data_IF_514341857059
#
_entry.id   IF_514341857059
#
_cell.length_a   1.000
_cell.length_b   1.000
_cell.length_c   1.000
_cell.angle_alpha   90.00
_cell.angle_beta   90.00
_cell.angle_gamma   90.00
#
_symmetry.space_group_name_H-M   'P 1'
#
loop_
_entity.id
_entity.type
_entity.pdbx_description
1 polymer ?
#
# COMPACT_ATOMS: atom_id res chain seq x y z
N UNK A 1 -35.08 10.99 10.85
CA UNK A 1 -33.96 11.30 11.00
C UNK A 1 -33.41 11.10 10.62
N UNK A 2 -33.19 11.00 10.66
CA UNK A 2 -32.08 11.02 10.40
C UNK A 2 -31.39 10.75 10.62
N UNK A 3 -31.67 10.27 10.64
CA UNK A 3 -30.11 9.88 10.69
C UNK A 3 -29.40 10.54 10.94
N UNK A 4 -29.39 10.32 11.10
CA UNK A 4 -28.18 10.75 11.00
C UNK A 4 -28.10 10.28 10.77
N UNK A 5 -27.66 10.52 10.15
CA UNK A 5 -27.18 9.33 10.37
C UNK A 5 -25.35 9.45 10.90
N UNK A 6 -25.83 9.02 11.31
CA UNK A 6 -24.90 8.68 11.79
C UNK A 6 -24.18 8.81 12.86
N UNK A 7 -24.54 8.71 13.23
CA UNK A 7 -23.79 9.13 13.94
C UNK A 7 -22.66 7.39 14.34
N UNK A 8 -23.24 7.12 13.43
CA UNK A 8 -21.80 5.46 13.60
C UNK A 8 -20.85 6.27 12.78
N UNK A 9 -19.48 5.97 13.03
CA UNK A 9 -18.44 6.46 11.86
C UNK A 9 -18.53 6.11 11.02
N UNK A 10 -18.75 6.62 9.67
CA UNK A 10 -18.63 6.24 8.34
C UNK A 10 -17.50 5.23 7.77
N UNK A 11 -18.34 3.98 7.05
CA UNK A 11 -17.38 3.07 7.03
C UNK A 11 -16.03 3.26 6.18
N UNK A 12 -14.91 2.98 6.86
CA UNK A 12 -14.14 2.86 6.02
C UNK A 12 -14.43 2.69 4.39
N UNK A 13 -13.90 3.27 3.38
CA UNK A 13 -13.97 2.49 1.62
C UNK A 13 -12.65 2.10 1.28
N UNK A 14 -12.72 0.98 0.12
CA UNK A 14 -11.20 1.05 -0.02
C UNK A 14 -11.40 0.47 -1.50
N UNK A 15 -10.28 1.52 -2.65
CA UNK A 15 -10.48 1.54 -3.96
C UNK A 15 -9.75 1.46 -5.05
N UNK A 16 -9.63 0.09 -5.17
CA UNK A 16 -8.25 -0.10 -5.87
C UNK A 16 -8.24 0.54 -7.73
N UNK A 17 -6.81 0.68 -7.70
CA UNK A 17 -6.64 1.68 -9.12
C UNK A 17 -5.79 0.52 -9.74
N UNK A 18 -5.90 0.60 -11.29
CA UNK A 18 -4.35 -0.51 -11.70
C UNK A 18 -3.92 0.60 -12.72
N UNK A 19 -2.60 1.08 -12.04
CA UNK A 19 -1.81 2.27 -12.89
C UNK A 19 -0.67 2.36 -12.57
N UNK A 20 0.29 2.33 -13.33
CA UNK A 20 2.06 2.18 -12.97
C UNK A 20 2.49 3.39 -12.48
N UNK A 21 2.23 3.82 -11.07
CA UNK A 21 2.49 5.40 -10.59
C UNK A 21 3.60 4.94 -9.63
N UNK A 22 4.29 6.46 -8.98
CA UNK A 22 4.83 6.12 -8.11
C UNK A 22 3.85 5.81 -6.54
N UNK A 23 5.00 6.15 -5.37
CA UNK A 23 4.23 6.01 -4.03
C UNK A 23 3.54 7.39 -4.33
N UNK A 24 4.46 8.34 -4.32
CA UNK A 24 4.08 9.99 -4.56
C UNK A 24 2.78 10.29 -5.22
N UNK A 25 2.56 9.59 -6.15
CA UNK A 25 1.59 9.82 -7.53
C UNK A 25 0.33 9.13 -6.92
N UNK A 26 0.41 8.37 -6.55
CA UNK A 26 -0.67 7.02 -5.88
C UNK A 26 -1.03 8.11 -4.88
N UNK A 27 -0.32 8.63 -3.56
CA UNK A 27 -0.78 9.40 -2.75
C UNK A 27 -1.20 10.25 -2.95
N UNK A 28 -1.08 11.12 -4.07
CA UNK A 28 -1.41 12.38 -4.08
C UNK A 28 -2.85 12.40 -4.75
N UNK A 29 -3.41 11.07 -5.99
CA UNK A 29 -4.65 10.61 -6.48
C UNK A 29 -5.35 11.06 -5.45
N UNK A 30 -4.78 9.71 -4.23
CA UNK A 30 -5.40 8.82 -3.15
C UNK A 30 -6.32 10.47 -2.43
N UNK A 31 -5.54 11.49 -2.49
CA UNK A 31 -5.32 12.84 -1.55
C UNK A 31 -7.14 13.56 -2.43
N UNK A 32 -6.45 13.45 -3.45
CA UNK A 32 -7.09 14.10 -4.38
C UNK A 32 -8.95 13.78 -4.26
N UNK A 33 -8.86 12.34 -4.17
CA UNK A 33 -10.38 11.63 -3.67
C UNK A 33 -11.32 11.80 -2.42
N UNK A 34 -9.99 12.66 -1.51
CA UNK A 34 -10.30 12.70 0.08
C UNK A 34 -10.15 11.92 1.18
N UNK A 35 -8.93 11.11 0.13
CA UNK A 35 -8.68 10.10 1.37
C UNK A 35 -7.15 10.16 1.35
N UNK A 36 -6.16 8.59 1.06
CA UNK A 36 -5.16 8.46 1.55
C UNK A 36 -4.89 6.79 0.79
N UNK A 37 -3.45 6.67 0.44
CA UNK A 37 -3.10 5.33 0.51
C UNK A 37 -3.57 4.09 1.70
N UNK A 38 -4.16 3.14 1.19
CA UNK A 38 -4.47 2.55 2.46
C UNK A 38 -4.16 1.82 3.67
N UNK A 39 -4.44 2.27 4.98
CA UNK A 39 -3.72 1.42 6.34
C UNK A 39 -4.24 0.56 6.77
N UNK A 40 -3.29 -0.39 7.34
CA UNK A 40 -3.96 -1.71 7.71
C UNK A 40 -3.05 -1.85 9.11
N UNK A 41 -4.31 -1.14 9.68
CA UNK A 41 -4.18 -1.40 11.62
C UNK A 41 -4.30 -3.00 12.08
N UNK A 42 -4.01 -3.94 11.73
CA UNK A 42 -4.70 -5.37 12.21
C UNK A 42 -4.70 -6.35 10.96
N UNK A 43 -4.96 -7.63 11.23
CA UNK A 43 -5.39 -8.30 9.99
C UNK A 43 -6.35 -8.75 9.40
N UNK A 44 -8.05 -7.69 10.02
CA UNK A 44 -9.10 -7.67 9.24
C UNK A 44 -8.97 -6.89 8.02
N UNK A 45 -8.05 -5.78 8.35
CA UNK A 45 -7.88 -4.75 7.47
C UNK A 45 -7.43 -5.50 6.64
N UNK A 46 -6.20 -6.28 6.56
CA UNK A 46 -5.38 -6.92 5.96
C UNK A 46 -6.23 -7.76 4.93
N UNK A 47 -6.95 -8.23 5.74
CA UNK A 47 -7.76 -9.30 4.91
C UNK A 47 -9.04 -8.63 3.77
N UNK A 48 -9.67 -7.76 4.33
CA UNK A 48 -10.02 -7.29 3.40
C UNK A 48 -9.61 -6.30 2.50
N UNK A 49 -8.18 -5.94 2.64
CA UNK A 49 -7.53 -5.52 1.18
C UNK A 49 -7.20 -6.89 0.51
N UNK A 50 -6.75 -8.22 0.68
CA UNK A 50 -6.74 -9.33 0.38
C UNK A 50 -8.01 -9.23 -0.95
N UNK A 51 -8.78 -9.12 -0.06
CA UNK A 51 -10.08 -10.06 -0.56
C UNK A 51 -10.50 -9.21 -1.67
N UNK A 52 -10.01 -7.51 -1.58
CA UNK A 52 -10.11 -6.75 -2.89
C UNK A 52 -9.57 -6.72 -3.91
N UNK A 53 -8.22 -7.44 -3.88
CA UNK A 53 -6.99 -7.91 -4.97
C UNK A 53 -6.93 -9.18 -5.50
N UNK A 54 -8.04 -10.43 -4.96
CA UNK A 54 -8.11 -11.34 -5.44
C UNK A 54 -8.71 -11.83 -6.91
N UNK A 55 -9.40 -10.58 -7.49
CA UNK A 55 -9.81 -10.91 -8.69
C UNK A 55 -8.71 -9.70 -9.61
N UNK A 56 -7.85 -8.72 -9.13
CA UNK A 56 -7.35 -8.03 -9.65
C UNK A 56 -5.94 -8.83 -10.31
N UNK A 57 -5.19 -8.00 -11.73
CA UNK A 57 -4.24 -8.63 -12.11
C UNK A 57 -2.76 -7.64 -11.29
N UNK A 58 -2.95 -7.03 -10.69
CA UNK A 58 -2.00 -6.24 -9.74
C UNK A 58 -0.90 -7.46 -9.29
N UNK A 59 0.53 -6.98 -9.42
CA UNK A 59 1.40 -7.71 -8.33
C UNK A 59 2.27 -6.94 -7.29
N UNK A 60 2.20 -6.18 -7.70
CA UNK A 60 2.83 -4.60 -6.73
C UNK A 60 1.59 -3.67 -6.40
N UNK A 61 1.19 -3.58 -5.07
CA UNK A 61 0.50 -2.35 -4.43
C UNK A 61 0.96 -1.56 -3.71
N UNK A 62 0.82 -0.37 -3.61
CA UNK A 62 1.13 0.40 -3.15
C UNK A 62 0.17 0.64 -1.86
N UNK A 63 0.85 0.67 -0.18
CA UNK A 63 -0.19 1.36 0.75
C UNK A 63 0.30 2.68 1.49
N UNK A 64 -0.87 2.65 2.08
CA UNK A 64 -0.21 4.04 3.02
C UNK A 64 1.11 4.01 3.89
N UNK A 65 1.95 3.56 3.86
CA UNK A 65 3.06 3.37 4.95
C UNK A 65 4.56 3.50 4.20
N UNK A 66 5.56 4.18 5.20
CA UNK A 66 6.85 4.44 4.55
C UNK A 66 7.76 4.69 5.73
N UNK A 67 9.24 4.69 5.15
CA UNK A 67 9.98 4.48 6.49
C UNK A 67 9.97 5.82 6.73
N UNK A 68 10.06 6.79 7.54
CA UNK A 68 10.58 8.21 8.18
C UNK A 68 11.97 8.54 8.38
N UNK A 69 12.59 9.00 8.66
CA UNK A 69 13.80 10.03 8.74
C UNK A 69 14.54 9.04 10.03
N UNK A 70 13.65 8.59 10.90
CA UNK A 70 14.17 7.95 11.92
C UNK A 70 14.13 6.35 11.56
N UNK A 71 13.76 6.12 10.59
CA UNK A 71 14.07 4.85 10.10
C UNK A 71 13.07 3.74 10.52
N UNK A 72 12.35 4.32 11.21
CA UNK A 72 11.02 3.45 11.35
C UNK A 72 9.59 3.50 10.46
N UNK A 73 8.87 2.86 10.49
CA UNK A 73 7.39 2.76 9.08
C UNK A 73 6.23 3.63 9.85
N UNK A 74 6.31 4.31 9.36
CA UNK A 74 5.14 5.61 9.65
C UNK A 74 4.04 5.17 8.51
N UNK A 75 2.79 5.18 9.74
CA UNK A 75 1.43 5.02 8.60
C UNK A 75 0.90 6.11 8.27
N UNK A 76 -0.15 6.53 6.84
CA UNK A 76 -0.38 7.83 6.80
C UNK A 76 -1.95 8.53 7.27
N UNK A 77 -2.05 7.18 8.50
CA UNK A 77 -3.55 7.87 9.42
C UNK A 77 -2.77 8.73 10.48
N UNK A 78 -1.38 8.64 10.89
CA UNK A 78 -0.38 8.96 12.24
C UNK A 78 -0.61 8.04 13.23
N UNK A 79 -0.79 7.03 13.08
CA UNK A 79 -0.91 6.34 14.00
C UNK A 79 0.17 5.07 13.64
N UNK A 80 0.18 4.28 15.37
CA UNK A 80 1.20 3.40 15.33
C UNK A 80 0.20 1.99 15.29
N UNK A 81 0.63 1.18 14.01
CA UNK A 81 0.31 0.17 13.82
C UNK A 81 0.83 -1.52 14.08
N UNK A 82 1.13 -2.26 14.67
CA UNK A 82 1.23 -3.63 15.19
C UNK A 82 1.51 -4.82 14.39
N UNK A 83 0.73 -4.84 13.12
CA UNK A 83 0.15 -5.82 12.56
C UNK A 83 1.06 -5.21 11.07
N UNK A 84 2.46 -6.67 10.95
CA UNK A 84 3.21 -6.65 9.77
C UNK A 84 3.55 -7.90 9.13
N UNK A 85 2.72 -7.84 7.97
CA UNK A 85 2.68 -8.91 7.07
C UNK A 85 4.06 -9.19 6.23
N UNK A 86 5.74 -9.55 6.52
CA UNK A 86 6.66 -8.73 5.55
C UNK A 86 6.88 -10.11 4.88
N UNK A 87 7.11 -10.15 3.64
CA UNK A 87 7.72 -11.01 3.05
C UNK A 87 9.35 -11.54 3.59
N UNK A 88 9.29 -12.69 3.48
CA UNK A 88 10.90 -13.61 3.95
C UNK A 88 11.97 -12.68 3.74
N UNK A 89 12.53 -11.87 4.48
CA UNK A 89 13.96 -10.88 3.96
C UNK A 89 13.76 -9.73 3.81
N UNK A 90 12.48 -9.27 4.04
CA UNK A 90 11.94 -8.15 4.51
C UNK A 90 11.90 -7.49 5.55
N UNK A 91 11.77 -6.25 6.05
CA UNK A 91 12.06 -5.11 4.69
C UNK A 91 13.86 -4.82 4.85
N UNK A 92 13.99 -5.01 3.35
CA UNK A 92 15.62 -5.09 3.55
C UNK A 92 15.85 -3.96 3.58
N UNK A 93 15.58 -2.87 3.36
CA UNK A 93 16.13 -0.98 3.61
C UNK A 93 16.56 -0.50 1.91
N UNK A 94 17.36 -1.37 1.73
CA UNK A 94 18.37 -1.44 0.46
C UNK A 94 17.47 -2.09 -0.50
N UNK A 95 17.92 -1.92 -2.01
CA UNK A 95 17.40 -2.70 -3.36
C UNK A 95 18.86 -3.52 -3.03
N UNK A 96 18.58 -5.10 -3.25
CA UNK A 96 20.15 -5.43 -3.36
C UNK A 96 20.76 -5.46 -4.58
N UNK A 97 19.74 -5.22 -5.70
CA UNK A 97 20.90 -4.93 -6.75
C UNK A 97 21.41 -3.90 -7.37
N UNK A 98 20.85 -2.85 -6.99
CA UNK A 98 21.51 -1.59 -6.86
C UNK A 98 21.83 -0.37 -6.13
N UNK A 99 21.25 -1.11 -4.97
CA UNK A 99 21.77 -0.07 -3.63
C UNK A 99 20.75 0.72 -3.23
N UNK A 100 19.73 1.19 -4.35
CA UNK A 100 18.59 2.43 -3.84
C UNK A 100 18.41 1.99 -2.65
N UNK A 101 18.21 3.31 -1.73
CA UNK A 101 17.20 3.02 -0.48
C UNK A 101 15.60 2.75 -0.97
N UNK A 102 15.38 1.67 -0.15
CA UNK A 102 13.43 1.22 -0.27
C UNK A 102 12.75 1.85 0.75
N UNK A 103 12.02 3.08 0.90
CA UNK A 103 11.66 4.13 2.05
C UNK A 103 9.96 3.69 1.89
N UNK A 104 9.27 3.29 1.02
CA UNK A 104 7.83 2.95 1.08
C UNK A 104 7.26 1.43 0.25
N UNK A 105 5.90 1.39 1.11
CA UNK A 105 5.70 -0.03 1.55
C UNK A 105 4.80 -0.81 0.33
N UNK A 106 4.33 -1.60 -0.24
CA UNK A 106 3.85 -1.93 -0.97
C UNK A 106 4.08 -3.46 -0.58
N UNK A 107 2.18 -4.02 -1.16
CA UNK A 107 1.78 -5.81 -0.83
C UNK A 107 2.31 -5.97 -2.25
N UNK A 108 3.02 -7.18 -2.28
CA UNK A 108 3.59 -8.35 -3.39
C UNK A 108 3.21 -9.13 -3.48
N UNK A 109 2.68 -9.98 -4.72
CA UNK A 109 1.91 -10.85 -4.66
C UNK A 109 2.69 -11.91 -5.00
N UNK A 110 2.90 -12.90 -4.04
CA UNK A 110 3.68 -14.50 -3.99
C UNK A 110 2.99 -15.58 -4.92
N UNK A 111 3.78 -16.50 -5.01
CA UNK A 111 4.03 -17.16 -5.58
C UNK A 111 2.62 -17.90 -5.80
N UNK A 112 2.40 -18.53 -4.28
CA UNK A 112 1.11 -18.83 -3.80
C UNK A 112 -0.14 -18.17 -4.06
N UNK A 113 0.07 -17.08 -4.82
CA UNK A 113 -1.07 -16.38 -4.35
C UNK A 113 -1.62 -15.96 -3.36
N UNK A 114 -0.44 -15.67 -1.72
CA UNK A 114 -0.75 -14.74 -0.96
C UNK A 114 0.07 -13.24 -1.08
N UNK A 115 -0.33 -11.99 -0.50
CA UNK A 115 -0.16 -10.82 -0.55
C UNK A 115 0.94 -10.98 0.49
N UNK A 116 2.20 -10.48 0.64
CA UNK A 116 2.87 -10.21 1.75
C UNK A 116 3.88 -8.59 1.92
N UNK A 117 3.96 -7.74 2.50
CA UNK A 117 4.96 -6.37 2.74
C UNK A 117 6.33 -6.57 2.43
N UNK A 118 6.37 -5.68 1.53
CA UNK A 118 7.92 -5.38 0.63
C UNK A 118 8.08 -3.96 0.93
N UNK A 119 9.14 -3.90 1.21
CA UNK A 119 9.60 -1.92 0.90
C UNK A 119 10.22 -1.76 -0.17
N UNK A 120 10.46 -1.02 -1.44
CA UNK A 120 10.74 -0.69 -2.13
C UNK A 120 11.08 0.97 -2.87
N UNK A 121 11.56 1.55 -3.77
CA UNK A 121 12.00 2.38 -3.90
C UNK A 121 10.86 3.57 -4.17
N UNK A 122 10.95 4.78 -4.11
CA UNK A 122 9.74 5.59 -4.76
C UNK A 122 8.83 5.35 -5.89
N UNK A 123 9.75 5.16 -7.07
CA UNK A 123 9.37 4.95 -8.40
C UNK A 123 9.63 4.09 -9.15
N UNK A 124 9.55 2.42 -8.77
CA UNK A 124 10.02 1.39 -9.63
C UNK A 124 9.76 1.52 -11.00
N UNK A 125 8.79 2.22 -11.77
CA UNK A 125 8.89 2.49 -13.09
C UNK A 125 10.22 3.18 -13.70
N UNK A 126 10.62 4.26 -12.86
CA UNK A 126 11.61 5.05 -13.46
C UNK A 126 13.20 4.35 -13.58
N UNK A 127 13.26 3.01 -12.96
CA UNK A 127 14.28 2.19 -12.99
C UNK A 127 14.07 1.22 -14.62
N UNK A 128 13.04 0.91 -13.75
CA UNK A 128 12.62 -0.90 -14.41
C UNK A 128 11.26 -0.95 -14.64
N UNK A 129 10.91 -0.17 -15.90
CA UNK A 129 9.46 -0.21 -16.24
C UNK A 129 9.20 -1.93 -17.11
N UNK A 130 10.17 -2.11 -17.51
CA UNK A 130 9.92 -3.65 -18.39
C UNK A 130 9.52 -4.78 -16.89
N UNK A 131 10.02 -4.51 -15.87
CA UNK A 131 9.40 -5.52 -14.93
C UNK A 131 8.55 -4.69 -14.37
N UNK A 132 7.84 -3.96 -14.05
CA UNK A 132 6.75 -3.50 -13.45
C UNK A 132 5.70 -3.10 -14.21
N UNK A 133 6.02 -2.90 -15.08
CA UNK A 133 4.92 -2.42 -16.15
C UNK A 133 3.12 -3.87 -16.73
N UNK A 134 2.72 -2.86 -16.06
CA UNK A 134 0.97 -3.58 -16.19
C UNK A 134 0.50 -4.11 -14.44
N UNK A 135 1.49 -4.01 -13.81
CA UNK A 135 1.73 -4.95 -13.16
C UNK A 135 1.75 -4.13 -11.33
N UNK A 136 1.40 -2.80 -11.73
CA UNK A 136 1.37 -2.39 -10.07
C UNK A 136 -0.15 -1.62 -10.19
N UNK A 137 -0.54 -1.13 -8.79
CA UNK A 137 -1.84 -0.61 -8.59
C UNK A 137 -1.76 0.08 -7.18
N UNK A 138 -2.66 0.40 -6.95
CA UNK A 138 -2.70 1.13 -5.29
C UNK A 138 -3.77 1.12 -5.22
N UNK A 139 -3.92 1.18 -3.73
CA UNK A 139 -5.63 1.34 -2.96
C UNK A 139 -6.11 2.46 -2.06
N UNK A 140 -6.59 3.03 -2.40
CA UNK A 140 -7.19 4.25 -1.82
C UNK A 140 -8.05 4.00 -0.50
N UNK A 141 -7.69 4.45 0.84
CA UNK A 141 -8.67 4.53 1.46
C UNK A 141 -10.00 5.66 1.40
N UNK A 142 -10.92 5.60 2.10
CA UNK A 142 -11.71 6.92 2.24
C UNK A 142 -12.54 6.59 3.58
N UNK A 143 -12.30 7.51 4.15
CA UNK A 143 -12.99 7.44 5.90
C UNK A 143 -12.78 7.19 7.05
#
# INVERSE_FOLDING_TARGET
ETPEPSKAPAEVQYMLYSEDVSWDEAERRCTELGGHLATIKDAADYEKLCQLLADSNAQYVWIGAYRGDDGQIKWLDGKEHDFYAWAQGEPSMTDSYDGAAENYIMLVKQTDGTWLYNDSRPDPMAQYSRFYSGKIAYICQIG
#
